data_IF_472886075295
#
_entry.id   IF_472886075295
#
_cell.length_a   1.000
_cell.length_b   1.000
_cell.length_c   1.000
_cell.angle_alpha   90.00
_cell.angle_beta   90.00
_cell.angle_gamma   90.00
#
_symmetry.space_group_name_H-M   'P 1'
#
loop_
_entity.id
_entity.type
_entity.pdbx_description
1 polymer ?
#
# COMPACT_ATOMS: atom_id res chain seq x y z
N UNK A 1 25.87 -18.78 0.59
CA UNK A 1 24.50 -19.32 1.54
C UNK A 1 23.58 -18.60 1.84
N UNK A 2 23.35 -18.18 3.16
CA UNK A 2 22.58 -16.94 4.07
C UNK A 2 22.44 -15.56 2.94
N UNK A 3 22.94 -15.12 2.76
CA UNK A 3 23.45 -13.61 1.80
C UNK A 3 22.61 -13.95 0.27
N UNK A 4 22.75 -15.00 -0.29
CA UNK A 4 22.08 -15.43 -1.60
C UNK A 4 20.76 -15.27 -1.22
N UNK A 5 20.30 -16.40 -0.37
CA UNK A 5 18.81 -16.63 -0.21
C UNK A 5 18.13 -15.00 0.70
N UNK A 6 18.63 -14.35 0.87
CA UNK A 6 18.15 -12.73 1.57
C UNK A 6 17.58 -11.98 0.24
N UNK A 7 18.75 -12.10 -0.66
CA UNK A 7 19.05 -11.09 -1.98
C UNK A 7 17.64 -12.29 -2.72
N UNK A 8 17.55 -13.19 -2.77
CA UNK A 8 16.67 -13.91 -3.82
C UNK A 8 15.31 -13.28 -3.23
N UNK A 9 14.90 -13.48 -1.60
CA UNK A 9 13.60 -12.81 -1.22
C UNK A 9 13.67 -11.44 -1.56
N UNK A 10 14.91 -10.44 -1.46
CA UNK A 10 14.43 -8.80 -1.92
C UNK A 10 14.22 -8.66 -3.19
N UNK A 11 14.66 -9.21 -3.96
CA UNK A 11 14.10 -9.69 -5.69
C UNK A 11 12.82 -10.17 -5.73
N UNK A 12 12.30 -10.57 -5.31
CA UNK A 12 10.48 -11.52 -5.61
C UNK A 12 10.08 -10.41 -4.60
N UNK A 13 10.45 -9.86 -3.39
CA UNK A 13 9.32 -8.82 -3.22
C UNK A 13 9.43 -7.60 -3.76
N UNK A 14 9.92 -7.32 -4.68
CA UNK A 14 10.44 -5.95 -5.49
C UNK A 14 9.72 -6.32 -6.62
N UNK A 15 9.61 -7.35 -7.35
CA UNK A 15 9.05 -7.79 -8.44
C UNK A 15 7.52 -7.41 -7.22
N UNK A 16 6.96 -8.23 -6.60
CA UNK A 16 5.86 -8.30 -6.27
C UNK A 16 4.88 -6.81 -6.54
N UNK A 17 5.80 -5.90 -5.84
CA UNK A 17 5.96 -4.51 -5.61
C UNK A 17 5.65 -3.62 -7.18
N UNK A 18 6.66 -4.20 -8.30
CA UNK A 18 6.34 -4.12 -9.44
C UNK A 18 5.40 -4.31 -10.29
N UNK A 19 4.94 -5.80 -9.95
CA UNK A 19 3.85 -6.20 -10.84
C UNK A 19 2.76 -6.05 -10.44
N UNK A 20 2.12 -6.54 -9.19
CA UNK A 20 0.95 -6.22 -8.67
C UNK A 20 0.95 -4.72 -7.54
N UNK A 21 1.31 -4.48 -7.02
CA UNK A 21 1.19 -3.26 -5.87
C UNK A 21 1.31 -1.83 -6.38
N UNK A 22 1.78 -1.55 -7.03
CA UNK A 22 2.52 -0.33 -8.27
C UNK A 22 1.25 -0.06 -9.02
N UNK A 23 0.86 -1.50 -9.81
CA UNK A 23 0.05 -1.20 -10.79
C UNK A 23 -1.81 -0.69 -10.01
N UNK A 24 -1.56 -2.04 -8.80
CA UNK A 24 -3.11 -1.34 -8.22
C UNK A 24 -3.10 -0.21 -8.00
N UNK A 25 -2.00 0.32 -7.41
CA UNK A 25 -2.35 1.98 -6.79
C UNK A 25 -2.57 2.67 -8.05
N UNK A 26 -1.72 2.76 -9.33
CA UNK A 26 -2.26 3.49 -10.20
C UNK A 26 -3.38 2.95 -11.03
N UNK A 27 -4.20 2.01 -10.69
CA UNK A 27 -5.48 1.43 -10.95
C UNK A 27 -6.61 2.08 -9.90
N UNK A 28 -5.95 2.56 -8.91
CA UNK A 28 -7.06 2.86 -8.00
C UNK A 28 -6.65 5.07 -8.18
N UNK A 29 -5.52 5.33 -8.42
CA UNK A 29 -5.51 6.84 -8.74
C UNK A 29 -6.53 6.89 -9.52
N UNK A 30 -6.40 5.59 -10.97
CA UNK A 30 -7.51 6.05 -11.95
C UNK A 30 -8.88 5.83 -12.00
N UNK A 31 -9.40 5.26 -11.30
CA UNK A 31 -10.61 5.32 -10.35
C UNK A 31 -11.05 6.13 -9.82
N UNK A 32 -10.15 6.96 -9.26
CA UNK A 32 -10.83 7.65 -8.11
C UNK A 32 -10.96 9.27 -8.98
N UNK A 33 -9.55 9.76 -9.52
CA UNK A 33 -9.58 10.65 -10.33
C UNK A 33 -11.00 11.10 -11.41
N UNK A 34 -11.59 10.50 -11.09
CA UNK A 34 -12.89 10.57 -12.16
C UNK A 34 -14.40 11.21 -11.44
N UNK A 35 -13.80 10.75 -9.80
CA UNK A 35 -14.81 11.08 -9.25
C UNK A 35 -15.04 12.46 -8.73
N UNK A 36 -16.39 13.00 -8.59
CA UNK A 36 -16.38 14.17 -8.45
C UNK A 36 -16.17 14.66 -6.88
N UNK A 37 -15.14 15.66 -6.89
CA UNK A 37 -14.55 16.14 -5.81
C UNK A 37 -13.52 14.81 -4.84
N UNK A 38 -12.97 14.17 -5.28
CA UNK A 38 -11.87 12.98 -5.19
C UNK A 38 -10.77 13.65 -6.00
N UNK A 39 -9.69 13.31 -5.11
CA UNK A 39 -8.08 14.08 -5.77
C UNK A 39 -7.58 12.32 -5.19
N UNK A 40 -6.92 11.49 -5.84
CA UNK A 40 -6.02 10.49 -5.57
C UNK A 40 -4.94 10.69 -6.11
N UNK A 41 -3.39 10.54 -5.97
CA UNK A 41 -2.39 10.45 -6.60
C UNK A 41 -1.18 9.78 -5.30
N UNK A 42 -0.10 8.93 -5.89
CA UNK A 42 1.08 8.89 -5.79
C UNK A 42 1.99 10.08 -4.68
N UNK A 43 2.21 9.43 -3.30
CA UNK A 43 3.02 10.00 -2.50
C UNK A 43 4.48 9.57 -2.53
N UNK A 44 5.67 10.08 -2.33
CA UNK A 44 6.68 9.69 -1.26
C UNK A 44 7.81 9.96 -0.56
N UNK A 45 6.95 11.34 0.56
CA UNK A 45 7.35 11.91 1.37
C UNK A 45 6.11 11.13 2.58
N UNK A 46 6.46 9.92 3.21
CA UNK A 46 6.16 9.46 4.06
C UNK A 46 6.73 9.13 5.33
N UNK A 47 6.25 9.05 6.72
CA UNK A 47 7.49 9.25 7.68
C UNK A 47 8.02 7.88 7.66
N UNK A 48 9.13 8.08 7.98
CA UNK A 48 10.68 7.04 7.91
C UNK A 48 10.35 6.14 9.16
N UNK A 49 9.84 4.82 8.67
CA UNK A 49 9.43 3.71 9.29
C UNK A 49 11.12 2.70 9.35
N UNK A 50 11.55 2.60 10.23
CA UNK A 50 12.86 2.07 10.08
C UNK A 50 12.93 0.53 9.51
N UNK A 51 13.61 0.20 8.81
CA UNK A 51 13.27 -1.27 7.74
C UNK A 51 12.77 -1.52 7.11
N UNK A 52 12.09 -0.36 6.50
CA UNK A 52 11.19 -0.74 5.34
C UNK A 52 12.20 -0.73 3.73
N UNK A 53 12.01 -1.97 2.98
CA UNK A 53 12.96 -1.72 2.00
C UNK A 53 12.21 -1.27 0.78
N UNK A 54 10.44 -1.62 0.23
CA UNK A 54 10.06 -1.39 -0.53
C UNK A 54 8.82 -0.85 0.09
N UNK A 55 7.93 0.10 -0.92
CA UNK A 55 6.82 0.89 -0.15
C UNK A 55 6.24 1.37 -1.47
N UNK A 56 4.91 1.60 -1.26
CA UNK A 56 4.01 1.89 -2.46
C UNK A 56 3.22 2.86 -1.75
N UNK A 57 2.42 4.52 -2.17
CA UNK A 57 1.88 5.05 -1.09
C UNK A 57 0.67 5.71 -1.98
N UNK A 58 -0.49 5.80 -1.23
CA UNK A 58 -1.26 6.69 -1.91
C UNK A 58 -2.20 7.78 -1.74
N UNK A 59 -1.85 9.00 -1.93
CA UNK A 59 -2.61 10.41 -1.02
C UNK A 59 -4.69 10.11 -1.43
N UNK A 60 -5.53 9.99 -0.76
CA UNK A 60 -6.92 10.38 -1.12
C UNK A 60 -7.30 11.26 -0.10
N UNK A 61 -7.86 12.97 -1.17
CA UNK A 61 -8.45 13.70 -0.71
C UNK A 61 -9.53 13.64 -1.22
N UNK A 62 -10.45 13.81 0.15
CA UNK A 62 -12.04 13.94 0.09
C UNK A 62 -12.84 15.03 -0.12
N UNK A 63 -14.27 15.02 -0.75
CA UNK A 63 -14.29 16.40 -1.21
C UNK A 63 -14.70 17.30 0.51
N UNK A 64 -14.87 16.21 1.63
CA UNK A 64 -15.03 17.21 2.76
C UNK A 64 -13.25 18.21 3.18
N UNK A 65 -12.61 17.90 2.07
CA UNK A 65 -11.15 18.15 2.64
C UNK A 65 -10.31 17.19 3.57
N UNK A 66 -11.12 16.41 3.84
CA UNK A 66 -10.25 15.06 4.89
C UNK A 66 -9.58 14.60 3.99
N UNK A 67 -7.68 14.19 4.45
CA UNK A 67 -6.82 13.90 3.86
C UNK A 67 -6.50 12.01 4.47
N UNK A 68 -6.57 11.06 3.81
CA UNK A 68 -6.26 10.13 3.72
C UNK A 68 -4.79 9.46 3.11
N UNK A 69 -3.46 9.46 4.10
CA UNK A 69 -2.27 8.46 3.16
C UNK A 69 -2.79 7.20 3.56
N UNK A 70 -2.66 6.21 2.31
CA UNK A 70 -2.17 4.59 2.70
C UNK A 70 -1.25 4.49 2.33
N UNK A 71 -0.26 3.71 2.99
CA UNK A 71 0.68 3.17 1.98
C UNK A 71 0.77 1.59 2.90
N UNK A 72 1.02 0.98 1.27
CA UNK A 72 1.76 -0.25 1.37
C UNK A 72 3.11 -0.79 1.50
N UNK A 73 4.00 -1.45 2.43
CA UNK A 73 5.11 -1.42 2.81
C UNK A 73 5.43 -3.03 3.46
N UNK A 74 6.97 -3.01 2.84
CA UNK A 74 7.66 -4.49 3.31
C UNK A 74 8.48 -3.69 4.28
N UNK A 75 8.88 -4.85 5.06
CA UNK A 75 10.08 -4.94 6.50
C UNK A 75 11.06 -5.56 5.70
N UNK A 76 12.83 -5.34 5.82
CA UNK A 76 13.57 -6.19 5.67
C UNK A 76 13.50 -7.54 6.30
N UNK A 77 13.62 -9.12 6.04
CA UNK A 77 13.15 -10.24 6.37
C UNK A 77 11.57 -10.36 6.94
N UNK A 78 10.92 -9.81 7.01
CA UNK A 78 9.33 -10.27 7.11
C UNK A 78 8.54 -10.80 6.18
N UNK A 79 7.43 -11.59 6.08
CA UNK A 79 7.07 -12.60 5.29
C UNK A 79 5.53 -11.93 4.69
N UNK A 80 5.46 -10.58 5.85
CA UNK A 80 4.20 -9.65 5.29
C UNK A 80 4.17 -8.35 4.43
N UNK A 81 3.79 -7.81 3.81
CA UNK A 81 3.18 -6.26 3.43
C UNK A 81 2.41 -6.00 4.64
N UNK A 82 2.68 -5.12 5.10
CA UNK A 82 1.21 -4.06 5.74
C UNK A 82 0.43 -2.79 4.83
N UNK A 83 -0.83 -2.96 4.55
CA UNK A 83 -0.93 -1.56 4.53
C UNK A 83 -1.78 -0.82 5.81
N UNK A 84 -1.17 0.35 5.68
CA UNK A 84 -1.59 1.61 7.10
C UNK A 84 -2.49 2.93 6.52
N UNK A 85 -3.22 3.21 7.00
CA UNK A 85 -3.28 4.52 7.40
C UNK A 85 -2.47 5.28 8.39
N UNK A 86 -0.90 6.19 7.23
CA UNK A 86 -0.27 6.56 8.42
C UNK A 86 -0.70 7.70 8.91
N UNK A 87 -1.56 9.11 8.58
CA UNK A 87 -2.55 9.98 9.54
C UNK A 87 -3.35 9.10 10.51
N UNK A 88 -3.72 7.89 10.15
CA UNK A 88 -4.59 7.49 10.95
C UNK A 88 -3.77 6.16 12.03
N UNK A 89 -2.78 6.01 12.70
CA UNK A 89 -1.75 5.11 13.23
C UNK A 89 -2.55 3.86 13.71
N UNK A 90 -3.92 4.39 13.84
CA UNK A 90 -4.84 3.12 14.99
C UNK A 90 -5.29 1.82 13.43
N UNK A 91 -4.98 1.83 12.29
CA UNK A 91 -5.68 1.30 10.79
C UNK A 91 -4.69 0.86 10.31
N UNK A 92 -4.20 -0.68 10.06
CA UNK A 92 -3.68 -1.29 9.43
C UNK A 92 -3.82 -2.99 9.30
N UNK A 93 -3.29 -3.63 7.98
CA UNK A 93 -3.61 -5.17 7.94
C UNK A 93 -1.97 -5.39 7.52
N UNK A 94 -1.79 -6.54 7.65
CA UNK A 94 -0.71 -7.44 7.37
C UNK A 94 -1.56 -8.70 5.91
N UNK A 95 -0.89 -8.68 5.00
CA UNK A 95 -0.82 -9.81 3.86
C UNK A 95 0.15 -10.64 3.91
N UNK A 96 0.18 -12.02 3.75
CA UNK A 96 1.35 -12.51 3.00
C UNK A 96 1.80 -12.31 2.12
N UNK A 97 2.88 -11.84 1.75
CA UNK A 97 3.51 -11.01 0.88
C UNK A 97 3.46 -12.09 -0.85
N UNK A 98 3.98 -13.50 -0.40
CA UNK A 98 3.85 -14.34 -1.55
C UNK A 98 2.53 -15.22 -1.63
N UNK A 99 1.21 -15.15 -1.10
CA UNK A 99 -0.35 -15.43 -1.61
C UNK A 99 -0.68 -13.82 -1.48
N UNK A 100 -0.41 -12.81 -2.43
CA UNK A 100 -0.92 -11.62 -2.31
C UNK A 100 -2.37 -11.30 -3.00
N UNK A 101 -3.50 -11.84 -2.47
CA UNK A 101 -4.44 -11.11 -2.92
C UNK A 101 -4.68 -9.30 -3.30
N UNK A 102 -4.73 -9.53 -4.67
CA UNK A 102 -4.47 -7.84 -5.15
C UNK A 102 -5.94 -7.30 -4.76
N UNK A 103 -6.92 -8.22 -4.93
CA UNK A 103 -8.88 -7.45 -5.36
C UNK A 103 -8.43 -7.77 -3.25
N UNK A 104 -7.99 -7.95 -2.33
CA UNK A 104 -8.30 -8.41 -0.85
C UNK A 104 -7.30 -7.06 -0.67
N UNK A 105 -6.27 -6.64 -1.26
CA UNK A 105 -5.10 -5.44 -0.75
C UNK A 105 -6.04 -4.30 -1.38
N UNK A 106 -7.07 -4.20 -2.29
CA UNK A 106 -7.44 -2.94 -3.00
C UNK A 106 -8.99 -2.68 -1.94
N UNK A 107 -9.50 -3.94 -1.64
CA UNK A 107 -10.83 -3.20 -0.66
C UNK A 107 -10.56 -2.59 0.55
N UNK A 108 -9.25 -3.30 1.00
CA UNK A 108 -8.38 -2.96 2.42
C UNK A 108 -7.97 -1.62 2.22
N UNK A 109 -7.11 -1.20 1.25
CA UNK A 109 -6.77 0.24 0.85
C UNK A 109 -8.17 1.20 0.76
N UNK A 110 -9.23 0.68 -0.09
CA UNK A 110 -10.07 1.75 0.27
C UNK A 110 -10.83 1.83 1.14
N UNK A 111 -11.21 0.61 2.35
CA UNK A 111 -10.97 0.64 3.43
C UNK A 111 -10.43 1.97 4.30
N UNK A 112 -9.08 2.15 4.66
CA UNK A 112 -8.32 2.53 5.31
C UNK A 112 -8.60 4.09 4.62
N UNK A 113 -8.53 4.08 3.61
CA UNK A 113 -9.02 5.63 2.69
C UNK A 113 -10.40 6.30 3.27
N UNK A 114 -11.15 5.32 4.04
CA UNK A 114 -12.20 5.87 4.43
C UNK A 114 -13.81 6.02 2.61
N UNK A 115 -13.19 5.42 2.59
CA UNK A 115 -13.96 4.87 0.74
C UNK A 115 -14.30 3.50 0.87
N UNK A 116 -14.32 2.37 1.46
CA UNK A 116 -15.17 1.57 2.13
C UNK A 116 -16.12 0.91 2.77
N UNK A 117 -16.26 -0.17 3.28
CA UNK A 117 -16.68 -0.79 4.54
C UNK A 117 -15.77 -2.18 4.56
N UNK A 118 -16.02 -2.61 5.78
CA UNK A 118 -15.61 -4.34 5.82
C UNK A 118 -16.86 -4.64 5.73
N UNK A 119 -17.00 -5.41 4.63
CA UNK A 119 -18.46 -6.79 4.39
C UNK A 119 -18.38 -7.42 5.47
#
# INVERSE_FOLDING_TARGET
>A
MAEDFETEIRNRVSKIFHENVAPLIEELITEFNGLDGIEAKTVSDIPVIMGIKEFSSILFKLPTGVEHVVCVYWIDGEQQIVAENIRMVTVNRSFDIFDLNTDELKKTIKVLAGLGRYE
#
